data_IF_285204978519
#
_entry.id   IF_285204978519
#
_cell.length_a   1.000
_cell.length_b   1.000
_cell.length_c   1.000
_cell.angle_alpha   90.00
_cell.angle_beta   90.00
_cell.angle_gamma   90.00
#
_symmetry.space_group_name_H-M   'P 1'
#
loop_
_entity.id
_entity.type
_entity.pdbx_description
1 polymer ?
#
# COMPACT_ATOMS: atom_id res chain seq x y z
N UNK A 1 14.35 -7.94 16.97
CA UNK A 1 13.50 -9.33 17.02
C UNK A 1 13.94 -9.62 15.46
N UNK A 2 13.47 -10.95 14.51
CA UNK A 2 13.71 -11.66 13.78
C UNK A 2 12.88 -11.24 12.78
N UNK A 3 12.69 -11.43 11.41
CA UNK A 3 11.89 -10.83 10.55
C UNK A 3 10.60 -11.71 10.89
N UNK A 4 9.94 -12.81 11.35
CA UNK A 4 9.52 -13.69 11.37
C UNK A 4 8.45 -13.14 12.90
N UNK A 5 8.88 -12.28 13.55
CA UNK A 5 8.25 -11.31 14.64
C UNK A 5 8.15 -10.14 14.46
N UNK A 6 8.60 -9.92 13.62
CA UNK A 6 8.54 -8.52 12.93
C UNK A 6 7.23 -8.51 12.07
N UNK A 7 7.10 -9.38 11.38
CA UNK A 7 5.98 -9.83 10.89
C UNK A 7 4.48 -9.67 11.06
N UNK A 8 4.65 -10.88 12.62
CA UNK A 8 4.18 -10.99 13.34
C UNK A 8 3.03 -9.88 14.21
N UNK A 9 4.61 -9.08 14.50
CA UNK A 9 3.75 -7.27 15.37
C UNK A 9 3.51 -6.37 14.58
N UNK A 10 3.35 -6.97 12.86
CA UNK A 10 2.75 -5.55 12.16
C UNK A 10 1.95 -6.21 11.48
N UNK A 11 1.43 -7.34 11.40
CA UNK A 11 0.03 -8.03 10.50
C UNK A 11 0.67 -8.54 9.24
N UNK A 12 2.08 -8.23 8.54
CA UNK A 12 2.32 -8.63 7.47
C UNK A 12 3.00 -10.10 6.75
N UNK A 13 3.82 -10.42 6.40
CA UNK A 13 4.34 -11.48 5.79
C UNK A 13 6.09 -10.95 5.42
N UNK A 14 7.06 -12.07 6.00
CA UNK A 14 8.66 -11.67 5.57
C UNK A 14 8.57 -11.76 4.85
N UNK A 15 7.64 -12.17 3.41
CA UNK A 15 8.05 -11.77 1.79
C UNK A 15 8.17 -10.36 1.98
N UNK A 16 6.93 -9.93 2.18
CA UNK A 16 6.51 -8.08 2.08
C UNK A 16 7.43 -7.56 2.80
N UNK A 17 8.15 -8.20 3.50
CA UNK A 17 9.16 -7.20 4.60
C UNK A 17 10.89 -7.29 4.12
N UNK A 18 10.59 -8.35 2.97
CA UNK A 18 11.93 -8.26 2.24
C UNK A 18 11.26 -7.30 0.72
N UNK A 19 10.60 -7.37 0.22
CA UNK A 19 10.25 -6.47 -0.40
C UNK A 19 10.66 -4.58 -0.03
N UNK A 20 10.44 -4.39 1.65
CA UNK A 20 10.59 -3.12 1.93
C UNK A 20 11.81 -2.80 2.28
N UNK A 21 12.40 -4.04 2.27
CA UNK A 21 14.18 -3.74 2.90
C UNK A 21 14.45 -3.65 1.77
N UNK A 22 14.52 -4.56 0.40
CA UNK A 22 15.08 -3.98 -1.06
C UNK A 22 14.36 -2.52 -1.56
N UNK A 23 13.48 -2.43 -1.21
CA UNK A 23 13.36 -0.70 -1.43
C UNK A 23 13.76 0.20 -0.53
N UNK A 24 14.65 -0.31 -0.11
CA UNK A 24 14.90 0.76 1.08
C UNK A 24 14.77 1.37 2.38
N UNK A 25 13.36 0.97 2.59
CA UNK A 25 12.04 1.54 3.02
C UNK A 25 12.64 1.06 4.88
N UNK A 26 13.03 -0.48 5.32
CA UNK A 26 13.07 -0.49 6.45
C UNK A 26 15.33 -1.04 6.60
N UNK A 27 15.41 -1.44 7.25
CA UNK A 27 16.86 -1.79 7.33
C UNK A 27 16.64 -2.60 8.97
N UNK A 28 17.94 -3.76 8.54
CA UNK A 28 18.34 -4.66 9.55
C UNK A 28 19.62 -4.50 10.01
N UNK A 29 19.61 -4.80 10.91
CA UNK A 29 21.53 -5.38 11.29
C UNK A 29 22.15 -6.82 11.88
N UNK A 30 23.22 -7.15 11.26
CA UNK A 30 23.55 -8.75 11.29
C UNK A 30 23.86 -8.73 12.48
N UNK A 31 23.16 -9.84 13.79
CA UNK A 31 23.73 -10.73 14.87
C UNK A 31 24.61 -11.05 14.51
N UNK A 32 26.13 -11.59 15.63
CA UNK A 32 27.12 -12.46 15.62
C UNK A 32 26.48 -13.94 14.68
N UNK A 33 25.82 -14.15 14.64
CA UNK A 33 25.43 -15.84 13.88
C UNK A 33 24.80 -15.23 12.35
N UNK A 34 24.71 -14.45 11.84
CA UNK A 34 24.40 -13.90 10.41
C UNK A 34 23.28 -13.68 10.21
N UNK A 35 22.38 -13.88 11.74
CA UNK A 35 21.02 -13.17 11.21
C UNK A 35 20.91 -12.33 11.13
N UNK A 36 19.42 -11.68 10.19
CA UNK A 36 18.96 -10.08 10.77
C UNK A 36 17.80 -9.98 11.77
N UNK A 37 18.47 -8.87 12.60
CA UNK A 37 18.03 -8.27 13.22
C UNK A 37 16.86 -7.26 13.45
N UNK A 38 15.75 -6.95 13.69
CA UNK A 38 15.61 -5.67 13.22
C UNK A 38 14.94 -4.30 14.71
N UNK A 39 14.48 -3.50 14.94
CA UNK A 39 14.43 -2.61 16.15
C UNK A 39 12.74 -2.69 15.95
N UNK A 40 12.61 -1.52 17.48
CA UNK A 40 11.62 -0.67 17.65
C UNK A 40 11.22 -0.10 16.04
N UNK A 41 12.56 0.66 15.78
CA UNK A 41 12.10 1.04 14.53
C UNK A 41 11.59 0.96 13.90
N UNK A 42 11.92 -0.16 13.05
CA UNK A 42 11.33 -0.86 11.52
C UNK A 42 10.01 -1.22 12.12
N UNK A 43 9.35 -1.83 12.80
CA UNK A 43 7.83 -1.85 13.75
C UNK A 43 7.16 -0.69 13.21
N UNK A 44 7.32 0.58 13.50
CA UNK A 44 7.36 1.98 13.44
C UNK A 44 6.87 2.15 11.93
N UNK A 45 8.15 2.19 11.22
CA UNK A 45 8.48 1.78 9.60
C UNK A 45 7.23 0.92 9.08
N UNK A 46 7.50 -0.22 9.04
CA UNK A 46 6.46 -1.22 8.97
C UNK A 46 4.84 -0.89 9.10
N UNK A 47 4.04 -0.35 9.87
CA UNK A 47 2.86 0.11 10.39
C UNK A 47 2.30 1.49 9.36
N UNK A 48 3.67 2.36 9.05
CA UNK A 48 3.07 3.44 8.09
C UNK A 48 3.61 3.64 6.81
N UNK A 49 4.57 2.46 6.22
CA UNK A 49 4.54 1.49 5.19
C UNK A 49 3.29 0.79 4.92
N UNK A 50 2.34 0.06 5.77
CA UNK A 50 1.22 -0.41 5.71
C UNK A 50 -0.11 0.27 5.19
N UNK A 51 -0.02 1.47 6.45
CA UNK A 51 -0.63 2.01 6.19
C UNK A 51 -0.87 3.30 5.12
N UNK A 52 0.31 3.72 4.51
CA UNK A 52 0.10 4.25 3.13
C UNK A 52 -0.20 3.57 1.83
N UNK A 53 0.34 1.97 1.85
CA UNK A 53 0.11 0.80 0.71
C UNK A 53 -1.66 0.80 0.78
N UNK A 54 -2.33 0.59 2.12
CA UNK A 54 -3.50 0.62 2.18
C UNK A 54 -4.28 2.22 1.71
N UNK A 55 -3.83 2.78 1.82
CA UNK A 55 -4.54 4.27 1.19
C UNK A 55 -4.40 4.44 -0.43
N UNK A 56 -3.43 3.84 -1.07
CA UNK A 56 -3.75 3.23 -2.38
C UNK A 56 -2.32 3.50 -3.38
N UNK A 57 -1.39 3.97 -2.40
CA UNK A 57 -0.12 4.25 -3.22
C UNK A 57 1.08 3.45 -3.15
N UNK A 58 1.18 3.35 -4.20
CA UNK A 58 2.84 2.15 -4.37
C UNK A 58 3.80 1.98 -4.00
N UNK A 59 4.59 1.10 -3.64
CA UNK A 59 5.83 1.37 -3.06
C UNK A 59 6.94 2.01 -3.78
N UNK A 60 7.00 2.57 -4.46
CA UNK A 60 7.77 3.80 -4.98
C UNK A 60 7.18 5.12 -5.06
N UNK A 61 6.03 5.41 -4.81
CA UNK A 61 5.31 6.42 -3.73
C UNK A 61 5.89 6.45 -2.30
N UNK A 62 5.64 5.48 -1.81
CA UNK A 62 6.11 5.63 -0.43
C UNK A 62 7.40 5.96 -0.21
N UNK A 63 8.06 5.88 -1.04
CA UNK A 63 9.74 6.18 -1.00
C UNK A 63 9.87 7.87 -0.85
N UNK A 64 8.61 8.36 -1.48
CA UNK A 64 8.71 9.78 -0.73
C UNK A 64 8.52 10.47 0.49
N UNK A 65 8.03 9.44 1.20
CA UNK A 65 7.33 9.14 2.60
C UNK A 65 8.68 8.94 3.51
N UNK A 66 10.10 8.54 3.17
CA UNK A 66 10.71 7.81 3.70
C UNK A 66 10.79 9.19 4.97
N UNK A 67 11.26 9.72 4.93
CA UNK A 67 11.32 11.31 5.91
C UNK A 67 10.43 11.27 7.03
N UNK A 68 9.63 11.07 6.95
CA UNK A 68 7.95 11.09 7.40
C UNK A 68 7.56 9.45 8.38
N UNK A 69 8.15 8.73 7.79
CA UNK A 69 8.01 7.00 8.07
C UNK A 69 8.48 7.03 9.75
N UNK A 70 8.98 7.60 10.50
CA UNK A 70 9.85 6.86 11.94
C UNK A 70 8.72 8.00 12.47
N UNK A 71 7.77 8.42 12.23
CA UNK A 71 7.21 9.04 13.23
C UNK A 71 5.20 8.66 13.05
N UNK A 72 4.24 9.85 12.97
CA UNK A 72 3.14 9.20 12.86
C UNK A 72 2.37 9.87 11.74
N UNK A 73 2.43 8.70 10.88
CA UNK A 73 2.06 9.23 9.10
C UNK A 73 0.92 9.53 8.71
N UNK A 74 -0.05 8.97 9.65
CA UNK A 74 -1.67 9.35 9.57
C UNK A 74 -1.99 10.41 10.36
N UNK A 75 -1.00 11.36 11.37
CA UNK A 75 -1.69 12.24 11.92
C UNK A 75 -0.67 13.64 11.51
N UNK A 76 0.40 13.23 11.05
CA UNK A 76 1.33 14.32 10.96
C UNK A 76 0.97 14.80 9.15
N UNK A 77 1.31 16.32 9.28
CA UNK A 77 1.01 16.58 7.63
C UNK A 77 2.49 16.35 6.77
N UNK A 78 1.86 15.66 5.44
CA UNK A 78 2.75 15.32 4.59
C UNK A 78 3.71 16.49 3.94
N UNK A 79 4.86 16.08 3.82
CA UNK A 79 6.21 17.19 2.82
C UNK A 79 4.84 17.67 1.33
N UNK A 80 5.47 18.95 0.89
CA UNK A 80 5.31 19.35 -0.20
C UNK A 80 5.20 18.15 -1.21
N UNK A 81 6.46 17.65 -1.38
CA UNK A 81 6.51 16.66 -2.15
C UNK A 81 5.31 15.09 -2.05
N UNK A 82 5.57 14.88 -0.64
CA UNK A 82 4.58 13.58 -0.45
C UNK A 82 2.87 14.04 -0.65
N UNK A 83 2.78 15.31 -0.32
CA UNK A 83 1.45 15.65 -0.82
C UNK A 83 1.01 15.50 -2.67
N UNK A 84 2.12 16.08 -3.49
CA UNK A 84 2.14 16.16 -4.69
C UNK A 84 1.98 14.45 -5.12
N UNK A 85 2.62 13.86 -4.56
CA UNK A 85 2.56 12.24 -4.99
C UNK A 85 1.41 11.64 -4.91
N UNK A 86 0.80 11.96 -3.47
CA UNK A 86 -0.40 11.66 -2.94
C UNK A 86 -1.65 12.01 -4.09
N UNK A 87 -1.35 13.64 -4.27
CA UNK A 87 -2.65 13.81 -5.09
C UNK A 87 -2.43 13.65 -6.65
N UNK A 88 -1.00 13.19 -7.06
CA UNK A 88 -1.22 12.41 -8.42
C UNK A 88 -1.63 10.87 -8.44
N UNK A 89 -1.67 10.53 -7.75
CA UNK A 89 -2.03 8.82 -7.19
C UNK A 89 -3.39 8.96 -7.31
N UNK A 90 -4.31 9.64 -6.52
CA UNK A 90 -5.59 10.26 -6.43
C UNK A 90 -6.25 10.30 -7.73
N UNK A 91 -5.37 10.75 -8.42
CA UNK A 91 -6.04 11.16 -9.79
C UNK A 91 -5.80 10.17 -11.08
N UNK A 92 -4.94 8.66 -10.44
CA UNK A 92 -4.81 7.73 -11.37
C UNK A 92 -6.10 6.79 -10.71
N UNK A 93 -6.51 6.63 -9.71
CA UNK A 93 -7.29 5.85 -9.22
C UNK A 93 -8.50 6.30 -9.03
N UNK A 94 -8.69 7.09 -9.66
CA UNK A 94 -10.18 8.19 -10.06
C UNK A 94 -10.39 7.84 -11.61
N UNK A 95 -9.04 8.12 -12.33
CA UNK A 95 -9.27 7.54 -13.59
C UNK A 95 -10.03 6.28 -13.80
N UNK A 96 -9.03 5.07 -12.39
CA UNK A 96 -9.44 3.88 -12.91
C UNK A 96 -11.03 3.69 -12.78
N UNK A 97 -11.69 4.13 -11.42
CA UNK A 97 -12.72 3.85 -11.23
C UNK A 97 -13.55 4.89 -12.16
N UNK A 98 -13.77 5.47 -12.63
CA UNK A 98 -14.42 5.88 -14.02
C UNK A 98 -14.17 5.00 -14.95
N UNK A 99 -13.19 4.60 -15.14
CA UNK A 99 -13.02 3.49 -16.66
C UNK A 99 -13.48 2.20 -16.04
N UNK A 100 -13.50 1.64 -15.16
CA UNK A 100 -13.97 0.35 -14.33
C UNK A 100 -15.82 0.68 -14.53
N UNK A 101 -16.20 1.43 -13.88
CA UNK A 101 -17.52 1.90 -13.76
C UNK A 101 -18.19 1.95 -15.07
N UNK A 102 -17.70 2.30 -16.34
CA UNK A 102 -18.12 2.59 -17.86
C UNK A 102 -18.12 1.22 -18.15
N UNK A 103 -16.98 0.24 -17.87
CA UNK A 103 -16.73 -1.00 -18.31
C UNK A 103 -17.71 -1.75 -17.78
N UNK A 104 -18.39 -1.64 -16.15
CA UNK A 104 -19.30 -2.52 -16.16
C UNK A 104 -20.66 -2.14 -16.50
N UNK A 105 -20.51 -0.85 -16.61
CA UNK A 105 -21.90 -0.66 -17.18
C UNK A 105 -22.46 -0.45 -18.63
N UNK A 106 -21.65 -1.26 -19.68
CA UNK A 106 -21.49 -1.72 -20.80
C UNK A 106 -21.56 -3.05 -20.69
N UNK A 107 -21.50 -3.72 -19.79
CA UNK A 107 -21.19 -5.05 -19.54
C UNK A 107 -22.90 -5.50 -18.94
N UNK A 108 -23.39 -4.95 -17.75
CA UNK A 108 -24.84 -4.99 -17.44
C UNK A 108 -25.23 -4.56 -18.75
N UNK A 109 -25.60 -3.57 -19.06
CA UNK A 109 -26.28 -2.99 -20.25
C UNK A 109 -26.26 -4.13 -21.57
N UNK A 110 -25.01 -4.90 -22.33
CA UNK A 110 -24.83 -5.93 -22.81
C UNK A 110 -25.36 -7.59 -22.18
N UNK A 111 -26.01 -7.42 -21.15
CA UNK A 111 -26.26 -8.85 -20.70
C UNK A 111 -27.65 -8.50 -20.36
N UNK A 112 -28.14 -7.14 -19.67
CA UNK A 112 -29.84 -7.19 -20.11
C UNK A 112 -30.35 -7.33 -21.44
N UNK A 113 -29.73 -6.54 -22.90
CA UNK A 113 -29.99 -7.01 -24.12
C UNK A 113 -29.96 -8.54 -24.62
N UNK A 114 -28.59 -9.07 -24.37
CA UNK A 114 -28.63 -10.79 -24.69
C UNK A 114 -29.79 -11.61 -23.88
N UNK A 115 -30.10 -10.94 -22.76
CA UNK A 115 -31.46 -11.91 -21.60
C UNK A 115 -32.51 -11.53 -21.69
N UNK A 116 -33.07 -10.70 -22.24
CA UNK A 116 -34.00 -9.88 -22.73
C UNK A 116 -34.42 -9.15 -20.84
N UNK A 117 -33.33 -8.89 -20.41
CA UNK A 117 -33.90 -8.73 -18.78
C UNK A 117 -34.03 -9.34 -17.60
N UNK A 118 -33.53 -10.83 -17.62
CA UNK A 118 -33.70 -12.23 -17.16
C UNK A 118 -32.36 -11.81 -16.23
N UNK A 119 -31.52 -11.05 -16.73
CA UNK A 119 -30.64 -11.00 -15.13
C UNK A 119 -30.53 -9.56 -14.76
N UNK A 120 -30.63 -9.55 -13.46
CA UNK A 120 -30.30 -8.05 -12.71
C UNK A 120 -29.03 -7.89 -12.60
N UNK A 121 -28.67 -6.54 -12.39
CA UNK A 121 -27.55 -6.03 -11.90
C UNK A 121 -27.08 -6.50 -10.22
N UNK A 122 -26.12 -6.61 -9.88
CA UNK A 122 -25.54 -6.84 -8.50
C UNK A 122 -25.32 -5.51 -8.23
N UNK A 123 -25.98 -5.37 -6.75
CA UNK A 123 -25.50 -3.86 -6.61
C UNK A 123 -24.50 -3.65 -5.56
#
# INVERSE_FOLDING_TARGET
>A
MRIGELARATGTTARALRHYEQAGLISSQRAPNGYRIYDDRAVVRVRNIRYLLAAGLTLDDVRVFLPCLDGDVAAAPPSNKGLRVALERLAVLNERIAAQTEARDRLEAALQQETGGRIRPVA
#
